data_IF_087118641289
#
_entry.id   IF_087118641289
#
_cell.length_a   1.000
_cell.length_b   1.000
_cell.length_c   1.000
_cell.angle_alpha   90.00
_cell.angle_beta   90.00
_cell.angle_gamma   90.00
#
_symmetry.space_group_name_H-M   'P 1'
#
loop_
_entity.id
_entity.type
_entity.pdbx_description
1 polymer ?
#
# COMPACT_ATOMS: atom_id res chain seq x y z
N UNK A 1 9.07 -28.95 -34.37
CA UNK A 1 8.14 -27.97 -34.11
C UNK A 1 7.76 -27.54 -32.88
N UNK A 2 8.13 -26.94 -32.27
CA UNK A 2 7.78 -27.29 -30.24
C UNK A 2 7.01 -25.71 -30.41
N UNK A 3 5.55 -25.78 -30.21
CA UNK A 3 4.73 -24.97 -30.08
C UNK A 3 4.89 -23.99 -28.94
N UNK A 4 5.60 -23.05 -29.17
CA UNK A 4 5.59 -21.88 -28.33
C UNK A 4 4.17 -21.52 -27.43
N UNK A 5 4.06 -21.62 -26.28
CA UNK A 5 2.49 -21.84 -25.42
C UNK A 5 2.83 -19.72 -25.88
N UNK A 6 1.32 -19.39 -25.86
CA UNK A 6 1.20 -17.66 -26.12
C UNK A 6 2.11 -16.99 -24.61
N UNK A 7 2.73 -16.17 -24.76
CA UNK A 7 2.89 -15.42 -23.99
C UNK A 7 2.01 -14.63 -22.86
N UNK A 8 1.24 -14.27 -21.96
CA UNK A 8 0.29 -13.83 -21.06
C UNK A 8 0.97 -11.99 -21.33
N UNK A 9 0.89 -11.36 -22.33
CA UNK A 9 0.48 -9.73 -22.47
C UNK A 9 -1.10 -9.74 -22.08
N UNK A 10 -1.41 -9.75 -20.82
CA UNK A 10 -2.88 -8.52 -20.81
C UNK A 10 -2.56 -8.53 -19.20
N UNK A 11 -2.28 -7.09 -18.57
CA UNK A 11 -2.00 -7.20 -16.97
C UNK A 11 -3.33 -7.55 -16.45
N UNK A 12 -3.14 -8.42 -15.46
CA UNK A 12 -3.99 -9.12 -14.56
C UNK A 12 -4.20 -8.44 -13.23
N UNK A 13 -5.65 -7.87 -12.96
CA UNK A 13 -5.49 -7.59 -11.97
C UNK A 13 -4.48 -8.06 -10.72
N UNK A 14 -4.15 -7.45 -9.68
CA UNK A 14 -3.47 -8.13 -8.88
C UNK A 14 -3.87 -8.91 -8.04
N UNK A 15 -3.61 -10.09 -7.68
CA UNK A 15 -4.14 -10.93 -6.52
C UNK A 15 -4.60 -10.46 -5.23
N UNK A 16 -4.91 -11.02 -4.05
CA UNK A 16 -5.04 -10.29 -3.06
C UNK A 16 -3.38 -10.67 -2.03
N UNK A 17 -2.93 -12.05 -2.97
CA UNK A 17 -1.43 -12.16 -2.35
C UNK A 17 -0.06 -11.15 -2.82
N UNK A 18 -0.55 -10.72 -3.80
CA UNK A 18 0.45 -10.19 -4.56
C UNK A 18 0.48 -8.69 -3.92
N UNK A 19 1.58 -7.74 -3.18
CA UNK A 19 1.88 -6.65 -2.90
C UNK A 19 1.63 -5.73 -4.38
N UNK A 20 0.59 -4.86 -4.18
CA UNK A 20 0.99 -3.78 -5.07
C UNK A 20 1.81 -2.28 -4.74
N UNK A 21 2.80 -2.00 -5.69
CA UNK A 21 3.58 -0.90 -4.63
C UNK A 21 2.52 0.21 -5.02
N UNK A 22 3.20 1.17 -3.57
CA UNK A 22 2.71 2.62 -4.01
C UNK A 22 3.82 3.22 -3.34
N UNK A 23 3.68 4.64 -3.72
CA UNK A 23 4.23 5.76 -3.08
C UNK A 23 3.49 6.39 -2.46
N UNK A 24 4.84 6.76 -1.07
CA UNK A 24 4.50 8.00 0.14
C UNK A 24 4.46 8.93 -0.85
N UNK A 25 3.45 9.83 -0.94
CA UNK A 25 3.33 10.86 -1.45
C UNK A 25 3.33 11.98 -0.35
N UNK A 26 2.64 11.99 0.82
CA UNK A 26 2.34 12.59 1.86
C UNK A 26 3.07 12.34 3.64
N UNK A 27 3.27 12.79 4.25
CA UNK A 27 2.93 11.96 5.87
C UNK A 27 2.87 13.49 6.74
N UNK A 28 2.38 12.72 8.10
CA UNK A 28 2.14 13.57 9.05
C UNK A 28 2.18 13.03 10.16
N UNK A 29 3.40 13.67 10.85
CA UNK A 29 3.66 13.33 12.40
C UNK A 29 2.29 13.29 13.40
N UNK A 30 1.33 12.58 13.78
CA UNK A 30 0.22 13.14 14.25
C UNK A 30 0.66 13.10 15.91
N UNK A 31 1.91 12.73 16.33
CA UNK A 31 2.45 12.76 17.97
C UNK A 31 4.15 12.07 17.64
N UNK A 32 4.53 11.96 18.85
CA UNK A 32 6.05 11.41 18.65
C UNK A 32 6.27 10.07 18.54
N UNK A 33 5.19 9.25 18.50
CA UNK A 33 4.82 7.62 17.98
C UNK A 33 4.04 7.64 17.29
N UNK A 34 3.68 8.19 16.61
CA UNK A 34 2.20 7.97 15.95
C UNK A 34 2.35 8.99 14.36
N UNK A 35 2.58 8.04 13.26
CA UNK A 35 2.58 8.69 11.69
C UNK A 35 1.42 7.96 10.97
N UNK A 36 0.82 9.12 10.41
CA UNK A 36 -0.14 8.98 9.09
C UNK A 36 0.82 9.28 7.67
N UNK A 37 1.15 8.19 6.95
CA UNK A 37 1.48 8.37 5.38
C UNK A 37 0.15 8.22 4.84
N UNK A 38 0.13 8.95 3.50
CA UNK A 38 -0.36 9.39 2.39
C UNK A 38 -0.10 8.40 1.20
N UNK A 39 -1.09 7.46 0.73
CA UNK A 39 0.07 6.65 0.20
C UNK A 39 -1.00 6.45 -1.25
N UNK A 40 -0.26 6.71 -2.77
CA UNK A 40 -0.98 6.17 -4.06
C UNK A 40 -0.17 5.12 -4.66
N UNK A 41 -1.05 4.38 -5.32
CA UNK A 41 -0.97 3.14 -6.06
C UNK A 41 -0.07 3.99 -7.30
N UNK A 42 0.82 3.03 -7.55
CA UNK A 42 1.83 3.43 -8.77
C UNK A 42 1.51 2.98 -9.99
N UNK A 43 0.74 2.42 -10.51
CA UNK A 43 -0.57 1.61 -11.59
C UNK A 43 -1.08 2.36 -11.19
N UNK A 44 -1.38 3.58 -12.06
CA UNK A 44 -2.54 4.27 -12.50
C UNK A 44 -3.88 3.58 -12.61
N UNK A 45 -4.51 2.43 -13.53
CA UNK A 45 -5.72 2.27 -13.31
C UNK A 45 -5.76 1.89 -12.08
N UNK A 46 -4.80 0.82 -11.36
CA UNK A 46 -5.54 0.85 -9.84
C UNK A 46 -5.89 1.95 -9.00
N UNK A 47 -4.83 2.72 -8.93
CA UNK A 47 -5.32 4.33 -8.21
C UNK A 47 -6.42 4.79 -8.54
N UNK A 48 -7.32 4.79 -10.10
CA UNK A 48 -8.18 5.33 -10.48
C UNK A 48 -9.35 4.46 -10.10
N UNK A 49 -9.13 2.62 -9.96
CA UNK A 49 -10.00 1.98 -9.58
C UNK A 49 -10.50 1.10 -8.30
N UNK A 50 -9.78 1.54 -7.42
CA UNK A 50 -9.13 0.60 -6.35
C UNK A 50 -10.76 1.42 -5.40
N UNK A 51 -11.31 0.38 -4.59
CA UNK A 51 -12.56 0.53 -3.95
C UNK A 51 -12.49 -0.04 -2.29
N UNK A 52 -12.97 0.60 -1.07
CA UNK A 52 -13.10 -0.09 -0.34
C UNK A 52 -13.78 0.09 0.34
N UNK A 53 -14.53 -0.85 1.35
CA UNK A 53 -15.66 -0.40 2.40
C UNK A 53 -14.85 0.21 3.62
N UNK A 54 -15.84 1.16 4.88
CA UNK A 54 -15.67 1.55 5.70
C UNK A 54 -14.88 0.41 6.97
N UNK A 55 -13.94 0.29 7.49
CA UNK A 55 -13.47 -0.88 8.32
C UNK A 55 -12.70 -1.53 7.90
N UNK A 56 -12.46 -1.89 6.38
CA UNK A 56 -11.59 -2.67 6.00
C UNK A 56 -9.84 -2.34 6.38
N UNK A 57 -9.33 -3.83 6.53
CA UNK A 57 -7.48 -3.19 6.49
C UNK A 57 -7.50 -3.63 5.46
N UNK A 58 -5.66 -3.35 5.64
CA UNK A 58 -4.67 -3.85 4.41
C UNK A 58 -3.53 -4.45 5.13
N UNK A 59 -2.64 -5.25 4.27
CA UNK A 59 -1.53 -5.50 4.85
C UNK A 59 -0.51 -4.69 4.13
N UNK A 60 0.74 -3.96 4.80
CA UNK A 60 1.55 -2.74 4.46
C UNK A 60 2.68 -3.32 4.56
N UNK A 61 3.68 -3.45 3.57
CA UNK A 61 4.80 -3.99 3.36
C UNK A 61 5.89 -3.05 3.62
N UNK A 62 6.68 -3.27 4.89
CA UNK A 62 8.18 -2.54 4.75
C UNK A 62 9.13 -3.31 4.02
N UNK A 63 9.89 -3.13 2.57
CA UNK A 63 10.56 -4.19 2.20
C UNK A 63 11.77 -4.30 3.12
N UNK A 64 12.20 -5.58 3.20
CA UNK A 64 13.46 -6.33 4.17
C UNK A 64 12.48 -6.13 5.56
N UNK A 65 11.79 -6.08 6.00
CA UNK A 65 11.48 -5.50 7.15
C UNK A 65 10.45 -6.48 7.07
N UNK A 66 9.05 -6.75 6.99
CA UNK A 66 7.95 -7.74 6.39
C UNK A 66 6.89 -6.80 6.33
N UNK A 67 5.46 -7.49 6.81
CA UNK A 67 4.45 -6.76 6.66
C UNK A 67 3.51 -6.99 8.10
N UNK A 68 2.47 -5.68 8.25
CA UNK A 68 2.05 -5.91 9.28
C UNK A 68 -0.01 -4.70 9.07
N UNK A 69 -0.49 -5.19 9.48
CA UNK A 69 -2.21 -4.77 9.41
C UNK A 69 -2.16 -3.74 10.12
N UNK A 70 -3.02 -2.94 9.11
CA UNK A 70 -3.57 -1.55 9.51
C UNK A 70 -5.32 -1.22 8.78
N UNK A 71 -6.13 -0.49 9.72
CA UNK A 71 -7.22 -0.06 8.96
C UNK A 71 -6.34 1.02 7.70
N UNK A 72 -7.90 0.74 6.73
CA UNK A 72 -7.46 2.08 6.06
C UNK A 72 -8.15 3.23 6.71
N UNK A 73 -7.03 4.00 6.76
CA UNK A 73 -7.38 5.91 7.26
C UNK A 73 -8.11 6.70 6.91
N UNK A 74 -8.30 6.71 5.01
CA UNK A 74 -9.05 7.11 4.92
C UNK A 74 -10.74 7.05 4.66
N UNK A 75 -11.22 8.42 4.24
CA UNK A 75 -12.73 7.86 3.55
C UNK A 75 -12.94 7.07 2.45
N UNK A 76 -13.88 6.13 2.27
CA UNK A 76 -13.91 5.48 1.29
C UNK A 76 -14.40 6.34 -0.09
N UNK A 77 -15.19 7.60 -0.07
CA UNK A 77 -15.13 8.66 -0.70
C UNK A 77 -13.87 9.20 -1.45
N UNK A 78 -13.21 9.30 -0.98
CA UNK A 78 -11.87 10.01 -1.12
C UNK A 78 -11.43 8.62 -2.16
N UNK A 79 -11.27 8.75 -3.60
CA UNK A 79 -10.41 8.09 -4.49
C UNK A 79 -9.54 9.00 -4.77
N UNK A 80 -7.96 7.72 -4.64
CA UNK A 80 -6.77 7.99 -5.84
C UNK A 80 -5.58 7.94 -4.55
N UNK A 81 -6.31 8.45 -3.09
CA UNK A 81 -4.81 7.99 -2.27
C UNK A 81 -5.82 7.42 -0.73
N UNK A 82 -4.81 6.63 -0.18
CA UNK A 82 -4.94 6.24 1.00
C UNK A 82 -4.06 6.35 2.44
N UNK A 83 -5.16 6.65 3.11
CA UNK A 83 -4.03 7.10 4.22
C UNK A 83 -3.64 5.51 5.45
N UNK A 84 -2.44 5.34 5.75
CA UNK A 84 -2.57 4.50 6.94
C UNK A 84 -1.79 4.81 8.18
N UNK A 85 -2.34 4.91 8.78
CA UNK A 85 -2.34 5.82 10.71
C UNK A 85 -1.44 4.60 10.83
N UNK A 86 -0.30 4.64 11.99
CA UNK A 86 0.12 3.75 12.64
C UNK A 86 1.04 4.25 14.00
N UNK A 87 0.60 3.65 15.09
CA UNK A 87 2.13 3.77 16.29
C UNK A 87 3.29 2.62 15.95
N UNK A 88 4.33 3.44 16.47
CA UNK A 88 5.84 3.20 15.78
C UNK A 88 6.01 2.03 17.21
N UNK A 89 5.44 0.86 17.05
CA UNK A 89 5.46 -0.39 18.12
C UNK A 89 6.45 -1.46 18.46
N UNK A 90 6.87 -1.73 16.81
CA UNK A 90 7.35 -3.10 16.44
C UNK A 90 8.38 -2.81 15.13
N UNK A 91 8.44 -4.42 14.96
CA UNK A 91 9.82 -4.08 13.69
C UNK A 91 9.45 -3.33 12.58
N UNK A 92 8.03 -3.65 11.81
CA UNK A 92 7.57 -3.34 10.56
C UNK A 92 6.92 -2.04 10.68
N UNK A 93 6.04 -1.55 11.96
CA UNK A 93 6.05 -0.10 12.18
C UNK A 93 7.17 0.42 12.56
N UNK A 94 8.04 0.26 12.83
CA UNK A 94 9.65 1.10 12.65
C UNK A 94 10.38 1.31 11.49
N UNK A 95 9.95 0.22 10.46
CA UNK A 95 10.37 0.44 8.88
C UNK A 95 9.43 1.23 8.57
N UNK A 96 8.46 1.16 8.49
CA UNK A 96 7.19 1.81 7.81
C UNK A 96 7.57 3.72 8.68
N UNK A 97 8.19 4.03 9.89
CA UNK A 97 8.20 5.20 10.27
C UNK A 97 9.26 5.85 9.41
N UNK A 98 10.25 5.40 8.98
CA UNK A 98 11.76 5.32 8.40
C UNK A 98 11.31 5.89 6.67
N UNK A 99 9.88 5.19 6.27
CA UNK A 99 9.24 6.09 5.03
C UNK A 99 9.34 7.43 4.62
N UNK A 100 9.74 7.99 3.74
CA UNK A 100 9.37 9.47 3.25
C UNK A 100 9.33 9.60 1.79
N UNK A 101 8.30 10.78 1.80
CA UNK A 101 7.60 11.57 0.73
C UNK A 101 8.78 10.88 -0.70
N UNK A 102 8.41 9.89 -1.43
CA UNK A 102 8.69 9.57 -3.16
C UNK A 102 8.82 8.29 -2.38
N UNK A 103 9.20 7.86 -1.20
CA UNK A 103 9.55 6.07 -1.40
C UNK A 103 8.82 4.93 -1.46
N UNK A 104 8.82 4.08 -1.81
CA UNK A 104 8.17 2.99 -2.39
C UNK A 104 7.80 1.79 -1.15
N UNK A 105 6.54 1.20 -1.27
CA UNK A 105 5.88 0.56 0.37
C UNK A 105 5.36 -0.64 -0.64
N UNK A 106 4.63 -1.83 0.07
CA UNK A 106 3.74 -2.87 -0.85
C UNK A 106 2.46 -2.47 -0.07
N UNK A 107 1.40 -2.78 -0.96
CA UNK A 107 0.31 -3.07 -0.30
C UNK A 107 -0.71 -3.89 -0.84
N UNK A 108 -1.90 -4.78 0.01
CA UNK A 108 -2.47 -5.92 -0.43
C UNK A 108 -3.82 -5.75 0.88
N UNK A 109 -4.62 -6.55 -0.11
CA UNK A 109 -5.76 -6.74 0.65
C UNK A 109 -7.04 -5.72 -0.10
#
# INVERSE_FOLDING_TARGET
MSTVAPQHDARTAPTIYEPSLMTVVDLVDETVDTRTLKLEFKDEALRESFAFHAGQFGEYSAFGAGECTFCIASPPTRAGALECTFKTVGKVSAALRELNVGDTMGFRG
#
